data_IF_879852606060
#
_entry.id   IF_879852606060
#
_cell.length_a   1.000
_cell.length_b   1.000
_cell.length_c   1.000
_cell.angle_alpha   90.00
_cell.angle_beta   90.00
_cell.angle_gamma   90.00
#
_symmetry.space_group_name_H-M   'P 1'
#
loop_
_entity.id
_entity.type
_entity.pdbx_description
1 polymer ?
#
# COMPACT_ATOMS: atom_id res chain seq x y z
N UNK A 1 18.04 4.25 18.52
CA UNK A 1 17.72 3.25 17.61
C UNK A 1 16.66 3.04 16.78
N UNK A 2 16.46 3.31 15.38
CA UNK A 2 15.46 3.45 14.16
C UNK A 2 14.43 2.05 14.24
N UNK A 3 13.66 2.75 14.32
CA UNK A 3 12.29 2.02 13.93
C UNK A 3 12.27 1.27 12.33
N UNK A 4 11.80 0.23 12.32
CA UNK A 4 11.98 -0.71 10.83
C UNK A 4 10.96 -0.01 10.22
N UNK A 5 11.25 0.13 8.89
CA UNK A 5 10.69 1.02 7.80
C UNK A 5 10.24 -0.38 7.20
N UNK A 6 9.57 -0.72 6.44
CA UNK A 6 8.66 -1.52 5.22
C UNK A 6 8.17 -0.69 3.42
N UNK A 7 9.27 -0.86 3.39
CA UNK A 7 8.42 0.28 1.87
C UNK A 7 7.67 -1.24 1.09
N UNK A 8 8.00 -2.87 0.90
CA UNK A 8 7.49 -3.85 -0.01
C UNK A 8 6.62 -4.61 0.51
N UNK A 9 6.30 -4.41 1.63
CA UNK A 9 5.08 -5.77 2.01
C UNK A 9 3.83 -5.15 2.23
N UNK A 10 3.54 -3.88 2.35
CA UNK A 10 2.37 -2.64 1.89
C UNK A 10 2.31 -3.52 -0.03
N UNK A 11 2.95 -2.99 -0.91
CA UNK A 11 2.51 -3.10 -1.94
C UNK A 11 2.44 -4.27 -2.36
N UNK A 12 3.10 -5.37 -1.87
CA UNK A 12 2.76 -7.05 -1.86
C UNK A 12 1.36 -6.97 -1.34
N UNK A 13 1.18 -6.97 -0.18
CA UNK A 13 -0.53 -7.09 -0.07
C UNK A 13 -1.01 -6.37 -1.40
N UNK A 14 -0.95 -5.23 -1.93
CA UNK A 14 -1.56 -4.55 -2.53
C UNK A 14 -1.98 -5.21 -3.73
N UNK A 15 -0.91 -6.15 -4.63
CA UNK A 15 -0.70 -6.65 -5.44
C UNK A 15 -1.34 -7.80 -5.27
N UNK A 16 -1.24 -8.69 -3.96
CA UNK A 16 -2.43 -10.15 -3.99
C UNK A 16 -3.92 -9.61 -4.00
N UNK A 17 -4.24 -8.28 -3.29
CA UNK A 17 -5.77 -7.76 -3.66
C UNK A 17 -6.15 -7.62 -5.04
N UNK A 18 -5.32 -7.04 -6.37
CA UNK A 18 -5.43 -6.62 -7.73
C UNK A 18 -5.82 -8.47 -8.12
N UNK A 19 -4.65 -9.37 -7.97
CA UNK A 19 -4.81 -10.57 -8.37
C UNK A 19 -6.30 -11.31 -7.53
N UNK A 20 -6.52 -11.44 -6.60
CA UNK A 20 -7.38 -11.83 -6.03
C UNK A 20 -9.27 -11.10 -6.32
N UNK A 21 -9.18 -10.18 -6.87
CA UNK A 21 -10.32 -9.37 -7.34
C UNK A 21 -10.55 -9.58 -8.97
N UNK A 22 -9.04 -10.10 -9.55
CA UNK A 22 -9.17 -10.37 -11.09
C UNK A 22 -9.64 -12.31 -11.29
N UNK A 23 -9.93 -12.56 -10.24
CA UNK A 23 -10.58 -13.84 -10.44
C UNK A 23 -11.76 -13.95 -9.27
N UNK A 24 -12.08 -13.24 -8.74
CA UNK A 24 -13.17 -13.07 -7.80
C UNK A 24 -14.59 -12.18 -8.83
N UNK A 25 -14.03 -11.23 -9.33
CA UNK A 25 -15.28 -10.05 -9.95
C UNK A 25 -16.08 -11.53 -11.23
N UNK A 26 -15.17 -12.05 -12.21
CA UNK A 26 -15.77 -12.92 -13.20
C UNK A 26 -16.52 -14.21 -12.57
N UNK A 27 -16.04 -14.70 -11.64
CA UNK A 27 -16.73 -15.45 -10.87
C UNK A 27 -17.76 -14.95 -9.97
N UNK A 28 -17.91 -14.13 -9.32
CA UNK A 28 -19.26 -13.24 -8.79
C UNK A 28 -20.09 -13.24 -9.69
N UNK A 29 -19.67 -12.23 -10.97
CA UNK A 29 -20.64 -11.85 -11.70
C UNK A 29 -21.40 -12.94 -12.64
N UNK A 30 -20.75 -13.59 -12.99
CA UNK A 30 -21.23 -15.32 -13.45
C UNK A 30 -22.21 -15.73 -12.65
N UNK A 31 -21.81 -16.20 -11.42
CA UNK A 31 -22.61 -16.65 -10.12
C UNK A 31 -23.80 -15.94 -10.12
N UNK A 32 -23.95 -14.70 -10.36
CA UNK A 32 -25.19 -13.40 -9.58
C UNK A 32 -26.06 -13.99 -11.20
N UNK A 33 -25.72 -13.90 -12.32
CA UNK A 33 -26.40 -14.22 -13.79
C UNK A 33 -27.02 -15.81 -14.11
N UNK A 34 -26.21 -16.43 -13.15
CA UNK A 34 -27.00 -17.79 -13.42
C UNK A 34 -27.37 -17.64 -11.93
N UNK A 35 -27.56 -17.64 -11.08
CA UNK A 35 -28.61 -17.56 -9.95
C UNK A 35 -29.76 -17.02 -10.28
N UNK A 36 -29.50 -15.98 -10.76
CA UNK A 36 -30.79 -15.30 -11.83
C UNK A 36 -31.56 -15.69 -12.22
N UNK A 37 -31.05 -16.51 -13.35
CA UNK A 37 -31.51 -16.97 -14.31
C UNK A 37 -32.36 -18.66 -13.59
N UNK A 38 -31.67 -19.02 -12.86
CA UNK A 38 -31.90 -20.45 -12.04
C UNK A 38 -33.46 -19.96 -11.22
N UNK A 39 -33.33 -19.06 -10.60
CA UNK A 39 -34.57 -17.93 -9.97
C UNK A 39 -35.70 -17.87 -10.76
N UNK A 40 -35.58 -17.84 -11.94
CA UNK A 40 -36.13 -17.15 -13.12
C UNK A 40 -36.40 -18.41 -13.86
N UNK A 41 -36.68 -19.90 -13.58
CA UNK A 41 -36.79 -20.83 -14.34
C UNK A 41 -38.06 -21.57 -13.47
N UNK A 42 -39.08 -21.28 -14.49
CA UNK A 42 -40.36 -21.92 -13.40
C UNK A 42 -40.47 -23.17 -13.94
N UNK A 43 -39.51 -23.95 -14.67
CA UNK A 43 -40.46 -24.94 -15.45
C UNK A 43 -39.41 -26.49 -15.13
N UNK A 44 -38.93 -26.47 -13.71
CA UNK A 44 -38.45 -27.98 -12.72
C UNK A 44 -37.15 -27.88 -13.23
N UNK A 45 -36.65 -27.24 -14.24
CA UNK A 45 -35.02 -27.33 -14.32
C UNK A 45 -34.36 -26.90 -13.41
N UNK A 46 -35.17 -26.87 -12.31
CA UNK A 46 -33.53 -26.69 -10.77
C UNK A 46 -33.55 -27.75 -10.12
N UNK A 47 -32.24 -28.20 -10.73
CA UNK A 47 -31.80 -29.56 -10.40
C UNK A 47 -30.78 -29.16 -9.44
N UNK A 48 -30.66 -30.34 -8.23
CA UNK A 48 -29.95 -30.32 -7.35
C UNK A 48 -28.24 -30.33 -7.59
N UNK A 49 -28.05 -30.92 -8.87
CA UNK A 49 -26.26 -30.56 -8.98
C UNK A 49 -26.41 -29.01 -9.49
N UNK A 50 -27.19 -28.21 -10.26
CA UNK A 50 -26.93 -27.43 -10.85
C UNK A 50 -27.04 -26.34 -9.61
N UNK A 51 -28.12 -26.58 -8.46
CA UNK A 51 -27.96 -25.62 -7.32
C UNK A 51 -26.77 -25.79 -6.41
N UNK A 52 -26.31 -26.72 -6.30
CA UNK A 52 -24.96 -27.00 -5.60
C UNK A 52 -23.52 -26.50 -6.09
N UNK A 53 -23.25 -26.55 -7.39
CA UNK A 53 -22.34 -25.66 -8.34
C UNK A 53 -22.69 -24.34 -8.51
N UNK A 54 -23.49 -23.66 -8.01
CA UNK A 54 -23.75 -22.41 -8.33
C UNK A 54 -23.57 -21.76 -6.67
N UNK A 55 -23.95 -22.47 -5.30
CA UNK A 55 -23.44 -22.66 -3.91
C UNK A 55 -21.92 -22.51 -4.04
N UNK A 56 -21.53 -23.30 -4.82
CA UNK A 56 -20.03 -23.76 -4.45
C UNK A 56 -19.23 -22.33 -5.62
N UNK A 57 -19.80 -21.55 -6.81
CA UNK A 57 -18.93 -20.80 -6.97
C UNK A 57 -19.29 -19.31 -6.28
N UNK A 58 -20.66 -19.09 -5.96
CA UNK A 58 -20.58 -18.20 -5.24
C UNK A 58 -19.77 -18.13 -3.73
N UNK A 59 -19.62 -19.19 -3.29
CA UNK A 59 -18.97 -19.44 -1.83
C UNK A 59 -17.42 -19.22 -2.40
N UNK A 60 -16.82 -19.44 -3.62
CA UNK A 60 -15.51 -19.05 -3.54
C UNK A 60 -15.54 -17.60 -4.32
N UNK A 61 -16.57 -17.29 -4.55
CA UNK A 61 -16.03 -15.80 -4.73
C UNK A 61 -16.37 -14.65 -3.60
N UNK A 62 -16.80 -15.44 -2.86
CA UNK A 62 -17.37 -14.46 -1.66
C UNK A 62 -16.01 -14.65 -0.54
N UNK A 63 -15.14 -15.77 -0.79
CA UNK A 63 -13.83 -16.13 0.05
C UNK A 63 -12.65 -15.14 -0.73
N UNK A 64 -12.70 -15.16 -1.64
CA UNK A 64 -11.77 -14.42 -2.57
C UNK A 64 -12.06 -13.20 -2.39
N UNK A 65 -13.11 -12.27 -2.51
CA UNK A 65 -13.33 -10.75 -2.05
C UNK A 65 -13.34 -10.43 -0.32
N UNK A 66 -13.45 -11.45 0.59
CA UNK A 66 -12.99 -11.50 2.01
C UNK A 66 -11.82 -11.67 2.34
N UNK A 67 -10.69 -12.29 1.62
CA UNK A 67 -9.66 -12.59 1.49
C UNK A 67 -8.85 -10.85 1.07
N UNK A 68 -9.59 -10.62 -0.69
CA UNK A 68 -9.40 -9.40 -0.52
C UNK A 68 -8.57 -8.25 0.31
N UNK A 69 -10.47 -8.34 0.72
CA UNK A 69 -10.74 -7.43 1.82
C UNK A 69 -9.53 -7.47 3.24
N UNK A 70 -9.26 -8.46 3.53
CA UNK A 70 -8.16 -8.75 4.69
C UNK A 70 -6.84 -8.40 4.30
N UNK A 71 -6.63 -8.65 3.09
CA UNK A 71 -5.16 -8.35 2.51
C UNK A 71 -4.74 -6.40 2.43
N UNK A 72 -6.41 -6.41 1.99
CA UNK A 72 -6.20 -4.62 2.04
C UNK A 72 -5.76 -4.18 3.20
N UNK A 73 -6.91 -4.32 4.10
CA UNK A 73 -6.69 -4.00 5.76
C UNK A 73 -5.26 -4.09 5.96
N UNK A 74 -4.11 -5.20 5.64
CA UNK A 74 -3.09 -5.24 5.96
C UNK A 74 -1.79 -4.28 5.51
N UNK A 75 -2.30 -3.67 4.10
CA UNK A 75 -1.88 -3.23 3.65
C UNK A 75 -1.89 -1.55 4.11
N UNK A 76 -2.88 -1.28 4.33
CA UNK A 76 -3.17 0.27 5.03
C UNK A 76 -2.63 -0.07 5.98
N UNK A 77 -2.77 -0.81 7.06
CA UNK A 77 -2.08 -0.49 8.75
C UNK A 77 -0.38 -1.10 8.66
N UNK A 78 -0.15 -2.00 7.78
CA UNK A 78 1.75 -2.04 7.26
C UNK A 78 1.81 -0.47 6.74
N UNK A 79 1.12 -0.03 6.01
CA UNK A 79 1.81 1.35 5.11
C UNK A 79 1.52 2.29 6.20
N UNK A 80 0.42 2.33 7.17
CA UNK A 80 0.60 3.64 8.20
C UNK A 80 1.74 3.48 9.40
N UNK A 81 1.58 1.96 9.51
CA UNK A 81 3.10 2.18 10.62
C UNK A 81 4.56 2.09 10.21
N UNK A 82 4.48 1.63 8.78
CA UNK A 82 6.08 2.23 7.69
C UNK A 82 6.10 3.58 8.12
N UNK A 83 4.99 4.39 7.20
CA UNK A 83 5.17 5.99 7.68
C UNK A 83 5.42 6.15 8.66
N UNK A 84 4.59 6.33 9.76
CA UNK A 84 5.00 7.15 10.84
C UNK A 84 5.87 6.72 11.50
N UNK A 85 6.56 5.69 11.42
CA UNK A 85 8.28 5.27 11.50
C UNK A 85 9.12 5.69 10.80
N UNK A 86 9.41 6.32 9.38
CA UNK A 86 9.98 6.57 8.88
C UNK A 86 10.04 8.30 9.14
N UNK A 87 9.15 8.88 9.37
CA UNK A 87 9.01 10.40 10.23
C UNK A 87 9.67 10.27 11.19
N UNK A 88 9.20 9.06 11.81
CA UNK A 88 9.81 9.03 13.26
C UNK A 88 11.44 9.39 13.64
N UNK A 89 11.89 8.31 12.42
CA UNK A 89 13.30 8.39 11.98
C UNK A 89 14.22 9.35 11.08
N UNK A 90 13.03 9.61 10.63
CA UNK A 90 13.52 11.44 10.00
C UNK A 90 13.71 12.68 11.15
N UNK A 91 13.09 12.90 11.73
CA UNK A 91 12.95 13.82 13.04
C UNK A 91 13.94 13.23 14.05
N UNK A 92 14.36 11.92 14.57
CA UNK A 92 15.29 11.50 15.13
C UNK A 92 17.09 11.61 14.90
N UNK A 93 17.00 11.77 13.56
CA UNK A 93 18.69 11.57 13.00
C UNK A 93 18.81 13.27 12.60
N UNK A 94 17.54 14.09 12.15
CA UNK A 94 17.65 15.51 11.33
C UNK A 94 16.97 16.46 12.08
N UNK A 95 17.40 17.78 12.06
CA UNK A 95 17.11 18.70 13.01
C UNK A 95 15.62 19.03 12.38
N UNK A 96 14.75 18.74 12.23
CA UNK A 96 13.88 18.85 11.38
C UNK A 96 11.68 18.59 12.00
N UNK A 97 11.55 19.49 11.85
CA UNK A 97 9.59 19.23 11.68
C UNK A 97 9.01 19.52 10.76
N UNK A 98 8.17 19.10 11.25
CA UNK A 98 6.98 18.96 10.15
C UNK A 98 6.97 17.61 8.94
N UNK A 99 7.49 16.90 9.08
CA UNK A 99 7.89 15.71 8.08
C UNK A 99 7.00 15.00 7.61
N UNK A 100 6.27 14.70 6.19
CA UNK A 100 5.05 14.37 5.40
C UNK A 100 5.83 13.35 4.35
N UNK A 101 5.21 12.39 4.75
CA UNK A 101 5.33 11.37 3.53
C UNK A 101 4.49 12.33 2.56
N UNK A 102 4.41 11.99 1.41
CA UNK A 102 4.15 12.28 -0.18
C UNK A 102 3.92 11.34 -0.96
N UNK A 103 4.71 10.29 -1.15
CA UNK A 103 4.46 9.69 -2.36
C UNK A 103 5.21 8.31 -2.03
N UNK A 104 5.01 7.28 -2.11
CA UNK A 104 5.62 6.00 -1.72
C UNK A 104 6.00 5.30 -3.28
N UNK A 105 7.14 4.53 -3.47
CA UNK A 105 7.40 3.65 -4.56
C UNK A 105 7.69 1.96 -4.13
N UNK A 106 8.02 1.89 -2.55
CA UNK A 106 8.14 0.44 -2.51
C UNK A 106 10.00 0.46 -2.54
N UNK A 107 10.84 1.43 -2.72
CA UNK A 107 12.00 1.79 -2.34
C UNK A 107 12.30 2.60 -1.85
N UNK A 108 11.94 3.80 -1.87
CA UNK A 108 12.06 4.88 -1.29
C UNK A 108 10.46 5.87 -1.06
N UNK A 109 10.67 7.01 0.09
CA UNK A 109 9.73 7.62 -0.19
C UNK A 109 10.01 9.19 -0.22
N UNK A 110 9.17 9.71 -1.10
CA UNK A 110 8.73 10.93 -1.12
C UNK A 110 8.65 12.05 0.06
N UNK A 111 9.20 13.13 0.83
CA UNK A 111 9.01 13.43 1.95
C UNK A 111 9.18 15.20 1.82
N UNK A 112 8.15 15.49 2.70
CA UNK A 112 8.26 17.60 2.32
C UNK A 112 9.18 17.37 3.93
N UNK A 113 9.46 18.44 4.30
CA UNK A 113 9.45 18.76 5.44
C UNK A 113 10.43 20.20 5.71
N UNK A 114 10.08 20.55 7.39
CA UNK A 114 10.70 21.66 7.13
C UNK A 114 11.74 21.71 8.41
N UNK A 115 13.06 22.39 8.22
CA UNK A 115 14.16 22.25 9.31
C UNK A 115 13.46 23.42 10.62
N UNK A 116 14.55 22.72 11.57
CA UNK A 116 14.56 23.58 12.94
C UNK A 116 14.85 25.55 12.60
N UNK A 117 15.41 25.90 11.11
CA UNK A 117 15.50 27.23 10.96
C UNK A 117 14.29 27.26 10.19
N UNK A 118 13.25 26.76 10.07
CA UNK A 118 12.31 27.35 8.84
C UNK A 118 12.24 27.11 7.87
N UNK A 119 13.22 26.73 7.34
CA UNK A 119 13.57 26.55 5.79
C UNK A 119 12.42 24.97 5.28
N UNK A 120 11.81 25.34 4.36
CA UNK A 120 10.96 24.28 4.02
C UNK A 120 11.38 23.47 2.31
N UNK A 121 11.68 22.61 2.65
CA UNK A 121 12.13 21.41 1.99
C UNK A 121 11.12 20.63 0.87
N UNK A 122 11.05 20.36 -0.50
CA UNK A 122 9.79 19.75 -1.07
C UNK A 122 10.67 18.77 -1.89
N UNK A 123 9.61 17.46 -2.05
CA UNK A 123 10.14 16.56 -3.03
C UNK A 123 11.26 15.77 -2.51
N UNK A 124 11.76 15.50 -1.32
CA UNK A 124 12.99 14.77 -1.01
C UNK A 124 12.42 13.36 -1.48
N UNK A 125 13.66 12.95 -1.46
CA UNK A 125 13.62 11.24 -1.53
C UNK A 125 14.13 10.98 -0.14
N UNK A 126 13.54 10.21 0.64
CA UNK A 126 13.97 9.27 1.97
C UNK A 126 14.07 7.65 1.63
N UNK A 127 15.33 7.83 1.76
CA UNK A 127 15.83 6.01 1.61
C UNK A 127 15.99 5.49 3.21
N UNK A 128 16.15 4.05 3.24
CA UNK A 128 16.59 3.41 4.81
C UNK A 128 17.92 2.88 4.15
N UNK A 129 19.16 3.16 4.74
CA UNK A 129 19.78 2.71 5.22
C UNK A 129 20.42 1.57 6.09
N UNK A 130 21.25 1.20 6.16
CA UNK A 130 22.16 0.09 7.61
C UNK A 130 20.67 0.48 8.62
N UNK A 131 20.52 -0.56 9.28
CA UNK A 131 19.84 -0.27 10.81
C UNK A 131 18.54 0.82 10.58
N UNK A 132 17.75 0.75 9.24
CA UNK A 132 16.63 1.43 9.12
C UNK A 132 17.17 2.98 9.56
N UNK A 133 18.35 3.26 9.14
CA UNK A 133 18.80 4.74 9.01
C UNK A 133 18.38 5.33 8.03
N UNK A 134 17.52 7.05 8.26
CA UNK A 134 16.50 7.47 6.84
C UNK A 134 18.43 8.18 6.38
N UNK A 135 18.47 8.04 4.88
CA UNK A 135 18.88 8.84 4.19
C UNK A 135 18.09 9.49 2.85
N UNK A 136 18.03 10.79 3.27
CA UNK A 136 17.63 12.10 2.72
C UNK A 136 18.29 12.89 1.97
N UNK A 137 17.88 12.67 0.22
CA UNK A 137 18.41 13.05 -1.06
C UNK A 137 17.44 14.04 -1.72
N UNK A 138 17.90 14.97 -2.19
CA UNK A 138 17.35 16.17 -2.76
C UNK A 138 17.77 15.65 -4.50
N UNK A 139 16.72 16.37 -5.67
CA UNK A 139 16.90 16.58 -6.76
C UNK A 139 17.38 18.21 -6.89
N UNK A 140 18.30 18.64 -7.93
CA UNK A 140 18.37 19.86 -8.19
C UNK A 140 18.08 19.79 -9.65
N UNK A 141 17.21 20.65 -10.33
CA UNK A 141 17.16 21.21 -11.77
C UNK A 141 18.85 20.49 -12.48
N UNK A 142 18.98 19.37 -13.22
CA UNK A 142 20.06 18.96 -13.76
C UNK A 142 20.69 17.59 -13.50
N UNK A 143 19.45 16.78 -12.41
CA UNK A 143 19.85 15.16 -12.32
C UNK A 143 20.74 15.15 -11.21
N UNK A 144 21.88 16.14 -10.74
CA UNK A 144 22.54 15.76 -9.57
C UNK A 144 21.89 15.87 -8.18
N UNK A 145 21.97 14.96 -7.92
CA UNK A 145 21.69 13.98 -6.28
C UNK A 145 22.20 14.91 -4.87
N UNK A 146 21.40 15.22 -4.22
CA UNK A 146 22.16 16.14 -2.92
C UNK A 146 22.27 15.09 -2.03
N UNK A 147 23.13 15.70 -1.13
CA UNK A 147 23.10 14.88 0.11
C UNK A 147 22.43 15.58 1.14
N UNK A 148 21.66 15.40 2.63
CA UNK A 148 21.05 16.07 3.36
C UNK A 148 22.06 17.33 3.69
N UNK A 149 23.28 17.02 3.84
CA UNK A 149 24.37 18.16 3.94
C UNK A 149 24.36 19.17 3.40
N UNK A 150 24.06 19.08 1.81
CA UNK A 150 24.45 19.91 1.04
C UNK A 150 22.98 20.50 0.69
N UNK A 151 22.33 20.01 1.28
CA UNK A 151 20.87 20.96 1.37
C UNK A 151 20.43 21.78 2.52
N UNK A 152 21.79 21.97 3.14
CA UNK A 152 22.22 22.47 5.13
C UNK A 152 20.82 21.69 6.16
N UNK A 153 20.44 20.85 5.88
CA UNK A 153 19.60 19.99 6.73
C UNK A 153 20.79 19.33 7.41
N UNK A 154 20.59 19.63 8.86
CA UNK A 154 21.72 19.78 9.85
C UNK A 154 21.49 17.89 10.64
N UNK A 155 22.22 17.35 10.79
CA UNK A 155 22.39 15.99 11.77
C UNK A 155 21.69 16.43 13.29
N UNK A 156 21.14 16.33 13.61
CA UNK A 156 20.37 16.19 15.26
C UNK A 156 21.56 15.35 16.38
#
# INVERSE_FOLDING_TARGET
MYLPVDFHTPLLYLAVVGILLVFALPLGISAFFRWRTFRADANGLQTYARRRDLRIQSGLSIGLVVLAIASAFTALIGWQKSTNNLVSNVETRYAVTDVRVTNWNGTWAQVDLVTDDGVKHDDLSAYTGDFYAPILQGTMAGNSQLSAEELGIKLR
#
